data_IF_803538932410
#
_entry.id   IF_803538932410
#
_cell.length_a   1.000
_cell.length_b   1.000
_cell.length_c   1.000
_cell.angle_alpha   90.00
_cell.angle_beta   90.00
_cell.angle_gamma   90.00
#
_symmetry.space_group_name_H-M   'P 1'
#
loop_
_entity.id
_entity.type
_entity.pdbx_description
1 polymer ?
#
# COMPACT_ATOMS: atom_id res chain seq x y z
N UNK A 1 0.96 -14.72 1.67
CA UNK A 1 1.61 -13.48 2.52
C UNK A 1 1.01 -13.21 3.39
N UNK A 2 1.65 -13.08 4.77
CA UNK A 2 0.96 -12.02 5.65
C UNK A 2 1.60 -10.81 5.90
N UNK A 3 0.89 -9.68 5.41
CA UNK A 3 1.84 -8.57 5.76
C UNK A 3 1.96 -7.90 7.07
N UNK A 4 3.16 -7.02 7.27
CA UNK A 4 2.92 -6.68 8.97
C UNK A 4 2.22 -5.82 9.04
N UNK A 5 1.48 -5.83 10.16
CA UNK A 5 0.28 -5.14 10.91
C UNK A 5 0.86 -3.45 10.89
N UNK A 6 2.30 -3.15 11.15
CA UNK A 6 3.21 -2.00 11.16
C UNK A 6 4.03 -2.11 10.33
N UNK A 7 4.27 -0.79 9.80
CA UNK A 7 5.70 -0.47 8.66
C UNK A 7 6.49 0.90 9.33
N UNK A 8 7.32 0.73 9.65
CA UNK A 8 7.83 2.24 9.91
C UNK A 8 7.30 3.42 10.52
N UNK A 9 5.96 3.11 11.38
CA UNK A 9 5.66 3.89 12.06
C UNK A 9 3.85 4.44 11.49
N UNK A 10 4.04 3.16 10.57
CA UNK A 10 2.54 3.24 9.74
C UNK A 10 1.60 1.92 10.10
N UNK A 11 0.04 2.03 9.81
CA UNK A 11 -0.69 1.40 10.02
C UNK A 11 -1.01 0.66 8.69
N UNK A 12 -1.18 -0.60 8.87
CA UNK A 12 -1.81 -1.88 8.12
C UNK A 12 -3.24 -1.43 7.67
N UNK A 13 -3.49 -1.12 6.21
CA UNK A 13 -5.31 -1.16 6.31
C UNK A 13 -5.72 -1.81 4.87
N UNK A 14 -4.47 -2.42 3.64
CA UNK A 14 -5.37 -3.03 3.21
C UNK A 14 -3.52 -4.41 2.75
N UNK A 15 -4.68 -5.39 2.61
CA UNK A 15 -3.31 -6.12 1.67
C UNK A 15 -4.09 -7.10 0.54
N UNK A 16 -3.09 -6.96 -0.37
CA UNK A 16 -3.69 -8.11 -1.56
C UNK A 16 -2.89 -9.02 -1.92
N UNK A 17 -3.61 -9.78 -2.58
CA UNK A 17 -2.82 -10.94 -3.86
C UNK A 17 -3.13 -11.04 -4.97
N UNK A 18 -2.52 -10.58 -5.54
CA UNK A 18 -2.91 -10.88 -7.19
C UNK A 18 -2.03 -11.95 -8.19
N UNK A 19 -2.89 -12.86 -8.98
CA UNK A 19 -2.07 -13.94 -9.44
C UNK A 19 -2.55 -13.67 -10.80
N UNK A 20 -1.90 -13.27 -12.01
CA UNK A 20 -2.34 -13.03 -13.32
C UNK A 20 -1.80 -14.11 -14.06
N UNK A 21 -2.34 -15.15 -14.61
CA UNK A 21 -1.57 -16.20 -16.07
C UNK A 21 -1.59 -15.75 -17.21
N UNK A 22 -0.06 -15.43 -17.26
CA UNK A 22 0.47 -15.15 -18.76
C UNK A 22 0.30 -16.25 -19.43
N UNK A 23 0.64 -17.49 -19.62
CA UNK A 23 0.36 -18.52 -20.28
C UNK A 23 -0.31 -18.45 -21.34
N UNK A 24 -0.14 -18.85 -22.43
CA UNK A 24 -1.64 -18.67 -23.75
C UNK A 24 -1.45 -16.96 -24.43
N UNK A 25 -0.93 -16.56 -23.69
CA UNK A 25 -0.70 -14.74 -24.64
C UNK A 25 0.25 -14.90 -25.91
N UNK A 26 -0.21 -14.08 -26.94
CA UNK A 26 0.91 -13.75 -27.89
C UNK A 26 2.05 -13.16 -28.34
N UNK A 27 2.20 -12.51 -27.04
CA UNK A 27 2.97 -11.71 -26.30
C UNK A 27 3.73 -11.94 -24.89
N UNK A 28 4.74 -12.78 -24.34
CA UNK A 28 4.44 -13.27 -23.27
C UNK A 28 5.65 -12.49 -22.63
N UNK A 29 6.75 -11.73 -23.21
CA UNK A 29 7.59 -11.20 -23.08
C UNK A 29 7.42 -9.91 -22.77
N UNK A 30 7.08 -8.83 -21.56
CA UNK A 30 6.53 -7.48 -21.48
C UNK A 30 5.02 -7.31 -21.77
N UNK A 31 4.58 -8.50 -21.51
CA UNK A 31 2.98 -8.27 -21.27
C UNK A 31 2.51 -7.35 -20.13
N UNK A 32 1.91 -6.38 -20.26
CA UNK A 32 1.81 -5.08 -19.26
C UNK A 32 0.13 -5.33 -19.27
N UNK A 33 -0.76 -5.37 -18.33
CA UNK A 33 -2.31 -5.45 -17.74
C UNK A 33 -2.35 -4.46 -16.45
N UNK A 34 -3.60 -3.58 -16.29
CA UNK A 34 -3.69 -2.68 -15.32
C UNK A 34 -4.12 -4.00 -14.37
N UNK A 35 -3.95 -3.36 -12.85
CA UNK A 35 -4.04 -3.42 -12.10
C UNK A 35 -5.07 -2.44 -11.06
N UNK A 36 -6.20 -2.66 -10.89
CA UNK A 36 -7.36 -1.62 -10.27
C UNK A 36 -7.94 -2.15 -8.84
N UNK A 37 -7.84 -1.31 -7.98
CA UNK A 37 -8.10 -2.24 -6.21
C UNK A 37 -9.11 -0.96 -6.17
N UNK A 38 -10.46 -1.38 -5.50
CA UNK A 38 -11.32 -0.05 -4.39
C UNK A 38 -11.21 -0.61 -3.20
N UNK A 39 -10.22 0.66 -2.26
CA UNK A 39 -10.28 0.18 -0.84
C UNK A 39 -10.95 0.41 0.14
N UNK A 40 -11.12 -0.18 1.11
CA UNK A 40 -11.95 -0.49 2.34
C UNK A 40 -12.46 0.91 2.76
N UNK A 41 -12.10 2.01 2.53
CA UNK A 41 -12.56 3.25 2.76
C UNK A 41 -12.04 4.49 2.05
N UNK A 42 -12.79 5.65 2.01
CA UNK A 42 -12.09 6.90 1.48
C UNK A 42 -10.98 7.66 2.25
N UNK A 43 -10.17 7.50 1.96
CA UNK A 43 -8.89 8.42 2.51
C UNK A 43 -9.12 9.58 1.78
N UNK A 44 -8.99 10.96 2.70
CA UNK A 44 -9.30 12.03 2.36
C UNK A 44 -7.63 12.74 1.91
N UNK A 45 -7.05 12.28 2.26
CA UNK A 45 -5.47 12.85 1.61
C UNK A 45 -4.54 11.55 1.54
N UNK A 46 -4.96 11.19 0.40
CA UNK A 46 -3.98 10.05 -0.38
C UNK A 46 -2.38 9.85 -0.01
N UNK A 47 -1.86 11.21 0.06
CA UNK A 47 -0.34 11.46 0.30
C UNK A 47 0.25 10.86 1.29
N UNK A 48 -1.19 10.73 2.57
CA UNK A 48 -0.48 9.44 3.62
C UNK A 48 -0.89 8.17 3.59
N UNK A 49 -1.12 7.51 2.17
CA UNK A 49 -0.53 6.29 2.18
C UNK A 49 0.53 5.74 1.35
N UNK A 50 0.92 4.57 1.75
CA UNK A 50 2.06 4.10 1.14
C UNK A 50 1.51 2.90 0.84
N UNK A 51 2.46 2.90 -0.63
CA UNK A 51 1.77 0.97 -0.84
C UNK A 51 3.06 0.22 -1.40
N UNK A 52 2.54 -0.95 -1.26
CA UNK A 52 4.43 -1.61 -0.58
C UNK A 52 4.59 -2.58 -1.47
N UNK A 53 4.91 -3.11 -2.11
CA UNK A 53 5.57 -4.66 -2.46
C UNK A 53 6.11 -5.22 -1.75
N UNK A 54 4.95 -6.99 -1.63
CA UNK A 54 5.54 -8.31 -0.25
C UNK A 54 6.07 -8.97 -1.54
N UNK A 55 6.67 -9.81 -0.54
CA UNK A 55 8.05 -10.78 -0.76
C UNK A 55 6.46 -11.96 -0.72
N UNK A 56 6.32 -13.28 -1.03
CA UNK A 56 5.94 -14.54 -1.15
C UNK A 56 5.78 -14.99 0.37
N UNK A 57 6.83 -14.32 0.90
CA UNK A 57 6.85 -14.41 2.82
C UNK A 57 6.01 -13.50 3.35
N UNK A 58 5.83 -12.01 2.87
CA UNK A 58 5.30 -11.12 3.92
C UNK A 58 6.04 -10.06 3.81
N UNK A 59 7.26 -10.18 4.07
CA UNK A 59 7.97 -8.79 4.15
C UNK A 59 8.07 -8.48 3.02
N UNK A 60 8.18 -6.72 3.13
CA UNK A 60 8.50 -5.35 2.49
C UNK A 60 10.10 -5.43 1.42
N UNK A 61 9.34 -5.36 0.22
CA UNK A 61 10.79 -5.45 -0.58
C UNK A 61 10.82 -3.73 -1.19
N UNK A 62 9.72 -3.36 -1.73
CA UNK A 62 10.23 -2.30 -2.67
C UNK A 62 8.78 -1.31 -2.48
N UNK A 63 9.34 -0.27 -2.09
CA UNK A 63 7.90 1.18 -2.09
C UNK A 63 7.68 1.45 -3.57
N UNK A 64 6.32 1.15 -3.95
CA UNK A 64 5.87 1.06 -5.14
C UNK A 64 4.75 2.90 -5.15
N UNK A 65 4.94 3.44 -4.04
CA UNK A 65 4.10 4.40 -3.89
C UNK A 65 4.28 5.23 -5.50
N UNK A 66 4.91 5.56 -5.41
CA UNK A 66 5.32 6.73 -6.71
C UNK A 66 4.89 6.16 -8.41
N UNK A 67 4.37 4.88 -8.34
CA UNK A 67 3.80 4.34 -9.23
C UNK A 67 2.47 4.50 -9.51
N UNK A 68 1.67 4.76 -7.78
CA UNK A 68 0.37 4.36 -7.71
C UNK A 68 -0.46 5.45 -8.54
N UNK A 69 -1.14 5.50 -9.31
CA UNK A 69 -2.69 6.20 -9.47
C UNK A 69 -3.39 6.64 -8.35
N UNK A 70 -3.62 7.47 -7.80
CA UNK A 70 -4.82 7.25 -7.03
C UNK A 70 -5.97 8.26 -7.03
N UNK A 71 -6.96 7.03 -6.82
CA UNK A 71 -8.11 7.80 -7.40
C UNK A 71 -9.05 7.92 -6.48
N UNK A 72 -10.90 8.00 -7.09
CA UNK A 72 -12.11 7.53 -5.85
C UNK A 72 -12.62 7.19 -7.22
N UNK A 73 -13.66 5.90 -6.50
CA UNK A 73 -14.53 4.99 -7.13
C UNK A 73 -15.39 6.25 -7.91
N UNK A 74 -16.41 5.41 -8.94
CA UNK A 74 -17.34 6.69 -9.49
C UNK A 74 -18.22 7.24 -8.50
N UNK A 75 -18.56 6.35 -7.34
CA UNK A 75 -19.72 7.27 -6.48
C UNK A 75 -19.05 7.95 -5.51
N UNK A 76 -17.42 8.27 -5.50
CA UNK A 76 -16.95 9.11 -4.30
C UNK A 76 -16.33 8.77 -3.06
N UNK A 77 -17.16 7.25 -2.79
CA UNK A 77 -17.10 6.69 -1.44
C UNK A 77 -15.80 6.01 -0.84
N UNK A 78 -15.01 5.61 -1.98
CA UNK A 78 -13.60 4.69 -1.82
C UNK A 78 -12.90 5.29 -2.44
N UNK A 79 -11.59 5.20 -1.65
CA UNK A 79 -10.54 5.52 -2.60
C UNK A 79 -9.59 4.44 -3.72
N UNK A 80 -9.54 4.41 -4.82
CA UNK A 80 -8.87 3.50 -5.39
C UNK A 80 -7.42 3.57 -5.93
N UNK A 81 -6.79 2.99 -6.11
CA UNK A 81 -5.31 2.32 -6.57
C UNK A 81 -5.69 1.91 -7.72
N UNK A 82 -4.75 2.39 -8.83
CA UNK A 82 -4.26 1.61 -10.08
C UNK A 82 -2.94 1.87 -10.70
N UNK A 83 -2.54 0.73 -11.23
CA UNK A 83 -0.86 0.86 -11.67
C UNK A 83 -0.85 -0.38 -12.35
N UNK A 84 0.21 -0.66 -13.65
CA UNK A 84 0.32 -1.80 -14.44
C UNK A 84 1.41 -2.41 -13.97
N UNK A 85 1.63 -3.51 -14.03
CA UNK A 85 2.38 -4.79 -13.91
C UNK A 85 2.36 -5.38 -15.32
N UNK A 86 3.53 -5.91 -15.50
CA UNK A 86 4.40 -6.66 -16.49
C UNK A 86 5.12 -8.02 -16.27
N UNK A 87 4.53 -8.78 -17.06
CA UNK A 87 5.16 -10.19 -17.32
C UNK A 87 6.95 -9.77 -17.54
N UNK A 88 7.62 -10.83 -16.55
CA UNK A 88 8.88 -10.49 -16.26
C UNK A 88 9.59 -9.46 -16.10
N UNK A 89 8.91 -8.56 -15.88
CA UNK A 89 9.24 -6.78 -15.44
C UNK A 89 8.45 -6.77 -13.99
N UNK A 90 7.97 -5.57 -14.10
CA UNK A 90 7.36 -5.05 -12.73
C UNK A 90 6.39 -5.68 -12.37
N UNK A 91 6.06 -6.05 -10.83
CA UNK A 91 4.81 -6.32 -10.43
C UNK A 91 4.80 -7.88 -10.59
N UNK A 92 6.10 -8.37 -11.29
CA UNK A 92 6.11 -9.95 -11.11
C UNK A 92 7.25 -10.54 -10.33
N UNK A 93 7.13 -11.03 -9.20
CA UNK A 93 7.99 -11.56 -8.22
C UNK A 93 8.77 -12.20 -8.45
N UNK A 94 9.14 -13.40 -9.36
CA UNK A 94 10.02 -14.03 -9.53
C UNK A 94 10.89 -13.44 -10.97
N UNK A 95 10.61 -12.41 -11.52
CA UNK A 95 11.05 -11.77 -12.98
C UNK A 95 11.35 -12.51 -14.13
N UNK A 96 10.22 -13.39 -13.85
CA UNK A 96 10.44 -14.77 -15.09
C UNK A 96 9.67 -14.66 -16.15
N UNK A 97 9.26 -14.14 -17.29
CA UNK A 97 8.98 -13.51 -18.64
C UNK A 97 7.98 -15.35 -18.93
N UNK A 98 6.69 -14.93 -19.26
CA UNK A 98 6.01 -16.06 -19.62
C UNK A 98 5.47 -17.18 -18.89
N UNK A 99 5.60 -16.30 -17.95
CA UNK A 99 4.69 -17.31 -16.33
C UNK A 99 3.85 -16.79 -15.52
N UNK A 100 3.64 -16.84 -14.33
CA UNK A 100 2.56 -16.17 -13.74
C UNK A 100 3.25 -14.94 -12.75
N UNK A 101 2.45 -13.92 -12.61
CA UNK A 101 2.77 -12.84 -12.01
C UNK A 101 2.00 -12.91 -10.38
N UNK A 102 3.03 -12.90 -10.13
CA UNK A 102 2.45 -12.71 -8.25
C UNK A 102 2.88 -11.40 -7.86
N UNK A 103 1.65 -10.98 -7.61
CA UNK A 103 1.81 -9.14 -7.04
C UNK A 103 0.76 -9.35 -5.38
N UNK A 104 2.15 -9.51 -4.68
CA UNK A 104 1.82 -9.43 -3.27
C UNK A 104 1.93 -7.90 -3.02
N UNK A 105 0.86 -6.77 -2.75
CA UNK A 105 0.83 -5.54 -2.20
C UNK A 105 0.16 -5.46 -0.72
N UNK A 106 0.71 -4.60 0.60
CA UNK A 106 -0.29 -3.88 0.86
C UNK A 106 -0.02 -2.47 1.24
N UNK A 107 -0.87 -1.57 1.90
CA UNK A 107 -1.13 -0.25 1.82
C UNK A 107 -1.07 0.02 2.87
N UNK A 108 0.05 1.20 3.45
CA UNK A 108 -0.02 1.51 4.77
C UNK A 108 -0.49 2.82 4.65
N UNK A 109 -1.21 3.30 6.05
CA UNK A 109 -1.74 4.73 5.96
C UNK A 109 -0.56 5.46 7.40
N UNK A 110 0.22 6.29 7.19
CA UNK A 110 0.88 7.88 8.07
C UNK A 110 -0.26 7.75 8.82
N UNK A 111 -0.52 7.38 10.32
CA UNK A 111 -1.69 7.96 10.98
C UNK A 111 -0.74 8.91 12.40
N UNK A 112 0.61 9.29 12.17
CA UNK A 112 0.96 10.52 12.71
C UNK A 112 0.31 11.95 12.55
N UNK A 113 -0.30 11.64 11.51
CA UNK A 113 -1.33 13.26 10.81
C UNK A 113 -2.33 12.78 11.27
N UNK A 114 -3.62 12.27 12.35
CA UNK A 114 -4.71 12.47 12.41
C UNK A 114 -4.67 13.65 13.17
N UNK A 115 -5.32 15.00 12.34
CA UNK A 115 -5.59 15.86 11.91
C UNK A 115 -6.41 15.87 14.30
N UNK A 116 -5.94 17.15 15.13
CA UNK A 116 -6.65 17.30 16.20
C UNK A 116 -8.14 17.59 15.89
N UNK A 117 -8.78 16.85 15.89
CA UNK A 117 -10.18 16.91 16.45
C UNK A 117 -9.96 17.31 17.77
N UNK A 118 -9.94 18.92 17.83
CA UNK A 118 -10.05 20.15 19.04
C UNK A 118 -11.63 20.10 19.56
N UNK A 119 -11.27 18.69 20.29
CA UNK A 119 -12.62 18.29 21.44
C UNK A 119 -11.80 19.27 22.55
N UNK A 120 -12.47 20.46 22.27
CA UNK A 120 -12.27 21.68 23.93
C UNK A 120 -13.10 20.40 24.97
N UNK A 121 -11.97 19.89 25.39
CA UNK A 121 -12.35 19.36 26.66
C UNK A 121 -11.20 19.28 27.85
N UNK A 122 -10.56 20.19 27.92
CA UNK A 122 -9.44 19.77 29.24
C UNK A 122 -10.73 19.74 30.48
N UNK A 123 -9.84 19.02 31.29
CA UNK A 123 -8.62 19.00 32.16
C UNK A 123 -7.70 17.71 32.34
N UNK A 124 -6.44 18.45 32.72
CA UNK A 124 -5.60 17.67 33.70
C UNK A 124 -4.47 16.73 34.03
N UNK A 125 -4.07 16.96 34.13
CA UNK A 125 -2.95 16.21 34.62
C UNK A 125 -1.87 15.15 33.55
N UNK A 126 -0.80 15.04 33.26
CA UNK A 126 0.33 14.85 34.11
C UNK A 126 1.91 15.60 33.44
N UNK A 127 2.20 16.44 34.27
CA UNK A 127 3.78 16.42 33.43
C UNK A 127 4.69 15.56 34.27
N UNK A 128 5.82 15.11 33.63
CA UNK A 128 7.00 14.69 33.65
C UNK A 128 7.85 14.08 32.66
N UNK A 129 9.21 14.16 33.05
CA UNK A 129 9.86 15.15 33.33
C UNK A 129 11.46 15.26 33.34
N UNK A 130 11.94 16.74 32.95
CA UNK A 130 13.05 16.79 31.98
C UNK A 130 14.32 16.55 32.62
N UNK A 131 15.04 15.55 31.73
CA UNK A 131 16.19 15.31 31.91
C UNK A 131 17.36 16.25 32.80
N UNK A 132 17.30 15.81 33.83
CA UNK A 132 18.52 16.39 34.91
C UNK A 132 20.10 15.93 34.18
N UNK A 133 20.81 17.15 33.87
CA UNK A 133 22.47 16.90 33.35
C UNK A 133 22.85 18.18 34.30
N UNK A 134 23.56 17.87 35.26
CA UNK A 134 24.94 18.18 35.79
C UNK A 134 24.71 17.93 36.97
#
# INVERSE_FOLDING_TARGET
ATAPAQYQGRVLRNSVRFTITCAGQTAHTGYTTHVALTLSKHYRDPSRLTVLKLAKGGSVIEDITGRINFGTNPSGTRTTIAYDVTDGGFGDEDGTANGTILDPIAIYEDTSHTGSTSNSSRPSGLLANTGDSL
#
